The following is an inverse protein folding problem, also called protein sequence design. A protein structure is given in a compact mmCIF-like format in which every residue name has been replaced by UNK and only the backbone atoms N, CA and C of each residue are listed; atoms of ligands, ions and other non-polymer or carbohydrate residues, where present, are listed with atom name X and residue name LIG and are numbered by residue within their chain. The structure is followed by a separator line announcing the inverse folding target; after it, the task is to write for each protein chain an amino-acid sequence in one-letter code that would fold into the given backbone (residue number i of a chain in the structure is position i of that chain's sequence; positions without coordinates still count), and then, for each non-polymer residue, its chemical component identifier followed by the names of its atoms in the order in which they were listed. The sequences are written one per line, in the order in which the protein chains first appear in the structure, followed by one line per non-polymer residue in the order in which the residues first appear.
data_IF_049995950936
#
_entry.id   IF_049995950936
#
_cell.length_a   1.000
_cell.length_b   1.000
_cell.length_c   1.000
_cell.angle_alpha   90.00
_cell.angle_beta   90.00
_cell.angle_gamma   90.00
#
_symmetry.space_group_name_H-M   'P 1'
#
loop_
_entity.id
_entity.type
_entity.pdbx_description
1 polymer ?
#
# COMPACT_ATOMS: atom_id res chain seq x y z
N UNK A 1 -22.39 22.35 -30.07
CA UNK A 1 -22.53 22.77 -28.53
C UNK A 1 -21.99 22.05 -27.57
N UNK A 2 -21.43 21.59 -26.92
CA UNK A 2 -21.38 20.82 -26.07
C UNK A 2 -19.67 20.95 -25.34
N UNK A 3 -20.00 21.21 -23.72
CA UNK A 3 -18.97 21.03 -22.78
C UNK A 3 -19.64 20.56 -21.76
N UNK A 4 -19.38 19.60 -20.91
CA UNK A 4 -18.79 19.50 -19.56
C UNK A 4 -18.87 18.37 -18.76
N UNK A 5 -19.05 17.46 -19.52
CA UNK A 5 -18.92 16.25 -18.60
C UNK A 5 -17.71 15.78 -17.72
N UNK A 6 -16.84 16.06 -17.85
CA UNK A 6 -15.20 15.84 -17.27
C UNK A 6 -15.03 16.24 -15.96
N UNK A 7 -15.80 17.48 -15.29
CA UNK A 7 -14.97 18.36 -13.96
C UNK A 7 -15.93 17.84 -13.13
N UNK A 8 -16.64 17.02 -12.76
CA UNK A 8 -17.52 16.65 -11.54
C UNK A 8 -16.64 15.75 -10.42
N UNK A 9 -15.52 15.18 -10.59
CA UNK A 9 -14.68 14.38 -10.00
C UNK A 9 -13.80 14.47 -9.10
N UNK A 10 -13.50 15.57 -9.22
CA UNK A 10 -12.14 16.36 -8.77
C UNK A 10 -12.81 17.02 -7.60
N UNK A 11 -13.45 17.55 -7.24
CA UNK A 11 -14.12 18.21 -6.08
C UNK A 11 -15.07 17.83 -5.03
N UNK A 12 -15.28 16.38 -5.27
CA UNK A 12 -16.68 15.80 -4.30
C UNK A 12 -15.27 15.38 -3.19
N UNK A 13 -15.83 15.65 -1.80
CA UNK A 13 -15.43 14.92 -0.97
C UNK A 13 -15.75 13.57 -0.65
N UNK A 14 -15.00 12.97 -0.12
CA UNK A 14 -15.44 11.39 -0.10
C UNK A 14 -16.72 11.37 1.17
N UNK A 15 -17.29 10.32 1.03
CA UNK A 15 -18.46 10.35 1.63
C UNK A 15 -18.12 10.08 3.52
N UNK A 16 -16.83 9.67 3.88
CA UNK A 16 -16.44 9.33 4.99
C UNK A 16 -17.04 7.76 5.19
N UNK A 17 -16.82 7.19 6.26
CA UNK A 17 -17.31 5.73 6.63
C UNK A 17 -16.29 4.90 7.12
N UNK A 18 -16.09 3.54 7.42
CA UNK A 18 -15.33 2.51 8.42
C UNK A 18 -14.30 3.33 8.08
N UNK A 19 -13.40 3.28 8.84
CA UNK A 19 -11.79 3.64 8.91
C UNK A 19 -11.19 4.93 7.59
N UNK A 20 -11.80 5.65 7.74
CA UNK A 20 -11.55 6.94 7.51
C UNK A 20 -11.17 8.15 8.79
N UNK A 21 -10.18 8.87 8.27
CA UNK A 21 -10.26 9.90 9.06
C UNK A 21 -9.56 11.88 8.70
N UNK A 22 -9.65 12.67 8.89
CA UNK A 22 -9.10 13.55 8.26
C UNK A 22 -7.74 13.84 8.14
N UNK A 23 -7.49 13.57 6.91
CA UNK A 23 -5.81 14.20 6.08
C UNK A 23 -5.53 15.13 6.24
N UNK A 24 -3.85 15.05 7.17
CA UNK A 24 -3.71 16.23 7.47
C UNK A 24 -3.39 17.10 5.99
N UNK A 25 -2.71 16.55 5.21
CA UNK A 25 -2.15 16.82 3.63
C UNK A 25 -3.12 17.42 2.43
N UNK A 26 -4.84 17.43 3.34
CA UNK A 26 -5.85 17.89 1.93
C UNK A 26 -6.96 18.62 2.97
N UNK A 27 -6.45 19.64 3.52
CA UNK A 27 -7.24 20.49 4.39
C UNK A 27 -8.29 19.27 5.69
N UNK A 28 -8.00 18.50 5.72
CA UNK A 28 -9.00 17.75 6.89
C UNK A 28 -10.20 16.66 6.27
N UNK A 29 -9.94 17.10 4.45
CA UNK A 29 -10.56 16.17 3.74
C UNK A 29 -10.83 14.25 4.34
N UNK A 30 -11.92 13.62 4.92
CA UNK A 30 -11.85 12.64 5.37
C UNK A 30 -11.48 11.46 4.31
N UNK A 31 -10.20 10.44 4.54
CA UNK A 31 -9.95 9.82 3.42
C UNK A 31 -9.37 8.41 4.16
N UNK A 32 -8.89 7.65 3.48
CA UNK A 32 -8.02 6.35 3.95
C UNK A 32 -6.76 6.26 3.15
N UNK A 33 -5.59 5.80 4.32
CA UNK A 33 -4.70 5.32 3.56
C UNK A 33 -4.18 3.79 3.33
N UNK A 34 -3.76 3.37 2.16
CA UNK A 34 -3.63 1.80 2.04
C UNK A 34 -2.01 1.68 2.43
N UNK A 35 -2.18 0.61 2.67
CA UNK A 35 -0.85 0.17 3.09
C UNK A 35 -0.45 -1.42 2.54
N UNK A 36 0.27 -1.06 1.21
CA UNK A 36 0.84 -2.17 0.32
C UNK A 36 1.88 -3.24 1.04
N UNK A 37 1.98 -4.17 0.93
CA UNK A 37 3.33 -4.59 0.45
C UNK A 37 3.48 -5.43 -0.43
N UNK A 38 4.69 -5.11 -1.69
CA UNK A 38 4.61 -5.76 -2.87
C UNK A 38 6.59 -6.27 -2.75
N UNK A 39 6.41 -7.28 -3.45
CA UNK A 39 7.68 -8.49 -4.01
C UNK A 39 8.61 -6.87 -5.10
N UNK A 40 9.56 -7.52 -5.01
CA UNK A 40 10.83 -6.87 -5.83
C UNK A 40 10.27 -6.67 -7.85
N UNK A 41 8.96 -6.89 -8.17
CA UNK A 41 8.55 -6.93 -9.45
C UNK A 41 7.22 -5.84 -8.91
N UNK A 42 6.84 -5.68 -8.21
CA UNK A 42 5.25 -4.93 -8.08
C UNK A 42 4.80 -5.92 -6.70
N UNK A 43 4.24 -7.08 -7.46
CA UNK A 43 3.41 -7.99 -7.33
C UNK A 43 2.55 -7.63 -5.63
N UNK A 44 1.25 -7.35 -5.62
CA UNK A 44 1.19 -7.27 -4.20
C UNK A 44 0.97 -8.38 -3.22
N UNK A 45 1.51 -8.75 -2.19
CA UNK A 45 0.99 -9.30 -1.54
C UNK A 45 0.17 -9.45 -0.14
N UNK A 46 0.06 -8.53 0.26
CA UNK A 46 -0.93 -7.60 0.94
C UNK A 46 -1.44 -6.22 0.80
N UNK A 47 -2.84 -5.95 0.82
CA UNK A 47 -2.93 -4.94 0.92
C UNK A 47 -4.09 -4.37 2.43
N UNK A 48 -3.99 -3.53 3.56
CA UNK A 48 -4.39 -3.04 4.65
C UNK A 48 -5.17 -1.36 4.21
N UNK A 49 -5.75 -1.25 4.90
CA UNK A 49 -6.55 -0.22 5.10
C UNK A 49 -6.61 0.54 6.35
N UNK A 50 -6.35 1.85 6.47
CA UNK A 50 -6.87 2.51 7.74
C UNK A 50 -7.47 4.09 7.19
N UNK A 51 -7.51 4.81 8.40
CA UNK A 51 -8.20 6.10 8.69
C UNK A 51 -6.84 7.21 7.50
N UNK A 52 -6.62 8.24 7.07
CA UNK A 52 -5.60 9.02 6.70
C UNK A 52 -5.23 9.58 7.93
N UNK A 53 -5.71 9.63 8.79
CA UNK A 53 -5.02 10.33 10.22
C UNK A 53 -3.89 9.34 10.80
N UNK A 54 -4.08 8.14 10.54
CA UNK A 54 -3.18 7.04 10.93
C UNK A 54 -1.76 7.31 10.56
N UNK A 55 -0.69 7.05 11.02
CA UNK A 55 0.54 7.21 10.54
C UNK A 55 1.18 6.30 10.60
N UNK A 56 1.77 6.03 8.83
CA UNK A 56 1.88 4.59 8.17
C UNK A 56 2.64 3.73 8.94
N UNK A 57 3.84 4.55 9.87
CA UNK A 57 4.81 3.30 11.14
C UNK A 57 3.61 2.91 12.34
N UNK A 58 2.83 3.10 12.30
CA UNK A 58 1.57 2.44 13.41
C UNK A 58 0.93 1.02 12.75
N UNK A 59 0.71 1.11 11.46
CA UNK A 59 0.44 -0.28 10.59
C UNK A 59 1.18 -1.21 10.20
N UNK A 60 2.97 -0.72 10.44
CA UNK A 60 3.75 -1.77 10.08
C UNK A 60 3.76 -2.90 10.18
N UNK A 61 4.29 -3.21 11.90
CA UNK A 61 4.21 -4.11 12.17
C UNK A 61 2.62 -5.26 11.70
N UNK A 62 1.30 -4.74 11.72
CA UNK A 62 0.40 -5.40 11.66
C UNK A 62 0.38 -5.70 9.70
N UNK A 63 1.27 -4.91 9.44
CA UNK A 63 0.98 -5.15 7.50
C UNK A 63 2.09 -6.37 7.63
N UNK A 64 3.31 -6.59 8.38
CA UNK A 64 4.24 -7.87 8.21
C UNK A 64 3.84 -8.90 8.56
N UNK A 65 2.25 -9.12 10.18
CA UNK A 65 2.29 -10.02 10.43
C UNK A 65 1.00 -10.65 9.33
N UNK A 66 0.40 -10.09 8.62
CA UNK A 66 -0.85 -10.14 7.47
C UNK A 66 -0.15 -10.43 6.65
N UNK A 67 1.05 -10.91 6.05
CA UNK A 67 1.83 -11.30 4.91
C UNK A 67 0.85 -12.79 4.83
N UNK A 68 0.16 -13.11 4.19
CA UNK A 68 0.06 -14.84 4.60
C UNK A 68 1.32 -15.76 3.93
N UNK A 69 0.92 -17.05 4.46
CA UNK A 69 2.36 -17.87 3.80
C UNK A 69 1.99 -18.13 2.78
N UNK A 70 3.19 -17.58 0.95
CA UNK A 70 2.91 -18.36 0.02
C UNK A 70 3.19 -19.51 0.16
N UNK A 71 2.38 -20.80 -0.55
CA UNK A 71 2.88 -22.04 -0.87
C UNK A 71 3.20 -21.78 -2.29
N UNK A 72 4.16 -22.65 -2.37
CA UNK A 72 4.52 -22.89 -3.71
C UNK A 72 5.21 -23.83 -4.07
N UNK A 73 6.87 -23.48 -4.58
CA UNK A 73 7.73 -25.03 -4.65
C UNK A 73 7.76 -25.49 -3.32
N UNK A 74 8.24 -27.10 -3.61
CA UNK A 74 8.72 -28.02 -2.18
C UNK A 74 9.42 -27.42 -1.43
N UNK A 75 8.68 -27.55 -0.42
CA UNK A 75 9.46 -27.05 1.04
C UNK A 75 8.39 -25.71 1.69
N UNK A 76 8.99 -25.81 2.73
CA UNK A 76 7.82 -24.88 4.19
C UNK A 76 7.68 -23.54 3.24
N UNK A 77 6.43 -22.95 3.18
CA UNK A 77 5.73 -22.15 2.62
C UNK A 77 6.14 -20.95 3.15
N UNK A 78 7.39 -19.76 2.50
CA UNK A 78 7.12 -18.57 2.90
C UNK A 78 6.31 -17.77 3.15
N UNK A 79 6.42 -17.39 4.83
CA UNK A 79 5.77 -15.72 5.10
C UNK A 79 6.37 -14.82 4.90
N UNK A 80 7.87 -15.26 5.45
CA UNK A 80 8.23 -13.69 5.41
C UNK A 80 9.48 -13.66 4.72
N UNK A 81 10.00 -12.20 4.17
CA UNK A 81 10.84 -11.52 3.80
C UNK A 81 12.49 -11.44 4.24
N UNK A 82 13.52 -12.00 3.19
CA UNK A 82 14.49 -12.28 3.72
C UNK A 82 15.18 -10.53 4.70
N UNK A 83 14.61 -10.01 3.31
CA UNK A 83 14.78 -8.16 3.40
C UNK A 83 14.05 -7.50 3.16
N UNK A 84 13.16 -6.35 4.10
CA UNK A 84 12.17 -5.40 3.56
C UNK A 84 13.05 -3.90 3.65
N UNK A 85 12.78 -3.15 1.96
CA UNK A 85 12.61 -2.04 2.30
C UNK A 85 11.74 -0.67 2.52
N UNK A 86 12.01 -0.06 3.49
CA UNK A 86 10.59 1.29 3.66
C UNK A 86 11.29 2.42 3.87
N UNK A 87 10.15 3.70 3.78
CA UNK A 87 10.85 4.47 3.94
C UNK A 87 10.89 5.17 5.07
N UNK A 88 11.68 6.52 5.27
CA UNK A 88 12.25 7.23 5.91
C UNK A 88 11.20 7.66 7.29
N UNK A 89 9.90 7.92 6.68
CA UNK A 89 8.49 7.89 7.70
C UNK A 89 8.32 5.97 8.34
N UNK A 90 9.20 5.34 7.85
CA UNK A 90 9.26 4.29 8.75
C UNK A 90 10.61 4.06 9.69
N UNK A 91 11.61 5.06 9.59
CA UNK A 91 12.88 5.14 10.11
C UNK A 91 12.34 5.11 12.38
N UNK A 92 11.51 4.48 12.62
CA UNK A 92 11.72 4.36 14.25
C UNK A 92 12.66 3.15 14.93
N UNK A 93 12.76 3.35 16.11
CA UNK A 93 13.77 2.05 16.80
C UNK A 93 12.54 0.66 16.80
N UNK A 94 11.43 1.27 16.94
CA UNK A 94 10.40 -0.44 16.93
C UNK A 94 9.93 -1.42 15.76
N UNK A 95 10.18 -0.05 14.91
CA UNK A 95 9.87 -0.64 13.51
C UNK A 95 11.30 -1.87 13.13
N UNK A 96 12.39 -0.80 13.35
CA UNK A 96 13.83 -1.96 13.57
C UNK A 96 13.49 -3.08 14.21
N UNK A 97 13.70 -3.01 15.38
CA UNK A 97 13.51 -4.01 16.11
C UNK A 97 12.85 -4.84 15.54
N UNK A 98 11.12 -4.42 15.34
CA UNK A 98 10.24 -6.04 15.20
C UNK A 98 11.06 -6.65 14.24
N UNK A 99 11.58 -6.01 13.09
CA UNK A 99 12.41 -6.85 11.53
C UNK A 99 13.38 -7.27 12.36
N UNK A 100 14.15 -7.37 13.21
CA UNK A 100 15.55 -8.00 13.68
C UNK A 100 15.32 -9.38 14.49
N UNK A 101 13.99 -8.90 15.04
CA UNK A 101 13.34 -10.22 16.07
C UNK A 101 13.08 -11.24 14.90
N UNK A 102 12.61 -11.01 13.90
CA UNK A 102 12.02 -11.85 12.73
C UNK A 102 13.17 -12.43 11.79
N UNK A 103 14.40 -12.16 12.21
CA UNK A 103 15.28 -12.27 11.33
C UNK A 103 15.25 -11.46 9.79
N UNK A 104 14.58 -10.38 9.60
CA UNK A 104 14.04 -10.00 8.68
C UNK A 104 15.41 -9.10 8.35
N UNK A 105 16.42 -8.57 7.17
CA UNK A 105 17.45 -7.49 7.14
C UNK A 105 16.40 -6.35 7.01
N UNK A 106 16.50 -5.13 7.48
CA UNK A 106 16.14 -3.50 7.54
C UNK A 106 16.57 -2.55 6.34
N UNK A 107 16.20 -2.34 5.64
CA UNK A 107 16.65 -1.39 4.33
C UNK A 107 15.74 -0.01 4.49
N UNK A 108 15.42 0.19 5.73
CA UNK A 108 14.47 1.38 6.01
C UNK A 108 15.62 2.96 6.32
N UNK A 109 15.16 3.63 5.42
CA UNK A 109 15.88 5.14 5.06
C UNK A 109 15.83 5.51 6.14
N UNK A 110 17.09 6.18 6.81
CA UNK A 110 17.32 7.33 7.74
C UNK A 110 17.17 8.92 7.56
N UNK A 111 16.12 8.98 8.32
CA UNK A 111 15.64 10.55 8.63
C UNK A 111 16.95 11.51 8.92
N UNK A 112 16.78 12.30 8.37
CA UNK A 112 18.20 13.63 8.97
C UNK A 112 19.64 13.24 7.96
N UNK A 113 19.65 11.89 7.23
CA UNK A 113 20.93 11.06 6.82
C UNK A 113 20.80 10.90 5.50
N UNK A 114 19.76 10.28 5.17
CA UNK A 114 19.54 9.59 3.54
C UNK A 114 19.54 10.66 2.39
N UNK A 115 19.88 10.76 1.19
CA UNK A 115 19.12 11.92 0.23
C UNK A 115 18.18 11.34 0.14
N UNK A 116 17.14 11.97 -0.04
CA UNK A 116 15.44 11.50 -1.18
C UNK A 116 15.65 10.57 -2.36
N UNK A 117 16.75 10.90 -2.55
CA UNK A 117 16.83 10.91 -4.51
C UNK A 117 16.97 8.79 -4.37
N UNK A 118 18.03 8.73 -3.76
CA UNK A 118 19.01 7.38 -3.23
C UNK A 118 17.43 6.61 -3.28
N UNK A 119 16.10 7.13 -2.27
CA UNK A 119 15.20 6.50 -2.59
C UNK A 119 14.51 5.67 -3.80
N UNK A 120 14.27 6.51 -4.54
CA UNK A 120 13.59 6.22 -5.80
C UNK A 120 13.54 4.84 -6.59
N UNK A 121 15.00 4.16 -6.21
CA UNK A 121 14.78 3.05 -7.39
C UNK A 121 14.44 1.75 -6.52
N UNK A 122 14.28 1.53 -5.39
CA UNK A 122 13.08 0.77 -4.78
C UNK A 122 11.35 1.43 -4.47
N UNK A 123 11.66 2.34 -4.14
CA UNK A 123 10.17 3.56 -3.88
C UNK A 123 9.32 3.17 -5.11
N UNK A 124 9.98 3.26 -6.47
CA UNK A 124 9.43 3.53 -7.50
C UNK A 124 8.56 1.81 -8.10
N UNK A 125 8.85 1.27 -7.02
CA UNK A 125 8.10 0.21 -7.39
C UNK A 125 7.01 -0.85 -6.90
N UNK A 126 6.54 0.26 -5.49
CA UNK A 126 5.34 0.20 -4.55
C UNK A 126 5.03 1.35 -5.56
N UNK A 127 5.58 2.81 -5.50
CA UNK A 127 4.72 3.58 -6.24
C UNK A 127 4.02 3.93 -7.58
N UNK A 128 4.50 2.85 -8.39
CA UNK A 128 4.20 2.02 -9.30
C UNK A 128 2.89 0.98 -9.64
N UNK A 129 2.89 0.14 -7.93
CA UNK A 129 1.68 -0.74 -7.98
C UNK A 129 0.51 0.11 -7.24
N UNK A 130 0.91 1.52 -6.78
CA UNK A 130 0.00 2.45 -6.20
C UNK A 130 -0.82 2.92 -8.15
N UNK A 131 0.05 3.36 -8.54
CA UNK A 131 -0.23 3.78 -9.81
C UNK A 131 -1.38 2.27 -10.76
N UNK A 132 -1.16 1.55 -10.42
CA UNK A 132 -1.87 0.30 -11.05
C UNK A 132 -3.15 0.30 -10.46
N UNK A 133 -3.32 -0.01 -8.58
CA UNK A 133 -4.27 0.75 -8.45
C UNK A 133 -5.41 1.75 -8.68
N UNK A 134 -5.30 2.89 -9.22
CA UNK A 134 -5.70 4.33 -9.43
C UNK A 134 -6.56 4.16 -10.77
N UNK A 135 -5.63 2.87 -11.84
CA UNK A 135 -5.35 3.01 -13.30
C UNK A 135 -7.10 2.07 -13.17
N UNK A 136 -7.75 1.26 -12.34
CA UNK A 136 -8.92 0.85 -12.28
C UNK A 136 -10.10 1.85 -11.76
N UNK A 137 -9.66 3.18 -12.20
CA UNK A 137 -10.84 4.48 -11.66
C UNK A 137 -11.13 5.02 -10.68
N UNK A 138 -12.33 3.76 -10.27
CA UNK A 138 -12.95 3.43 -8.84
C UNK A 138 -12.30 3.76 -7.55
N UNK A 139 -11.00 3.22 -8.09
CA UNK A 139 -10.05 3.05 -6.36
C UNK A 139 -9.16 4.21 -6.45
N UNK A 140 -8.94 4.95 -7.65
CA UNK A 140 -8.46 6.65 -7.42
C UNK A 140 -9.20 6.98 -6.32
N UNK A 141 -10.29 7.46 -5.85
CA UNK A 141 -11.33 8.33 -4.89
C UNK A 141 -12.07 7.02 -4.03
N UNK A 142 -12.20 7.25 -2.90
CA UNK A 142 -13.14 5.99 -2.22
C UNK A 142 -14.20 6.62 -1.76
N UNK A 143 -15.55 6.14 -2.76
CA UNK A 143 -16.29 6.06 -2.37
C UNK A 143 -17.29 5.71 -1.76
N UNK A 144 -16.86 4.43 -1.45
CA UNK A 144 -17.39 3.44 -0.21
C UNK A 144 -17.71 3.65 1.14
N UNK A 145 -18.95 3.69 1.62
CA UNK A 145 -18.92 4.37 2.95
C UNK A 145 -18.57 2.74 4.04
N UNK A 146 -18.95 1.45 3.70
CA UNK A 146 -18.67 0.29 4.14
C UNK A 146 -16.65 -0.17 3.76
N UNK A 147 -16.26 -0.66 4.98
CA UNK A 147 -14.58 -0.86 4.51
C UNK A 147 -14.58 -2.39 3.73
N UNK A 148 -15.66 -3.28 4.03
CA UNK A 148 -15.55 -4.79 3.50
C UNK A 148 -15.64 -4.78 1.98
N UNK A 149 -16.35 -3.98 1.68
CA UNK A 149 -16.61 -3.64 0.21
C UNK A 149 -15.83 -2.91 -0.61
N UNK A 150 -14.57 -1.86 0.08
CA UNK A 150 -13.60 -0.89 -0.20
C UNK A 150 -12.71 -2.05 -0.28
N UNK A 151 -12.18 -3.50 1.09
CA UNK A 151 -11.33 -4.05 0.80
C UNK A 151 -11.76 -5.21 -0.11
N UNK A 152 -12.67 -5.56 -0.62
CA UNK A 152 -13.53 -6.62 -1.24
C UNK A 152 -12.52 -5.86 -3.18
N UNK A 153 -13.29 -4.87 -3.32
CA UNK A 153 -12.66 -4.33 -4.65
C UNK A 153 -11.31 -3.98 -4.53
N UNK A 154 -10.08 -3.85 -3.58
CA UNK A 154 -8.99 -4.07 -3.45
C UNK A 154 -8.10 -5.14 -3.52
N UNK A 155 -8.64 -6.15 -3.49
CA UNK A 155 -8.33 -7.84 -3.36
C UNK A 155 -8.74 -7.98 -5.09
N UNK A 156 -10.08 -7.62 -5.53
CA UNK A 156 -10.57 -7.63 -6.85
C UNK A 156 -9.12 -7.04 -7.52
N UNK A 157 -8.57 -6.10 -7.31
CA UNK A 157 -7.61 -5.57 -8.26
C UNK A 157 -6.58 -5.88 -8.23
N UNK A 158 -6.03 -6.47 -7.06
CA UNK A 158 -4.63 -6.92 -6.56
C UNK A 158 -4.45 -8.74 -7.10
N UNK A 159 -5.48 -9.28 -7.43
CA UNK A 159 -5.92 -10.33 -8.28
C UNK A 159 -5.93 -10.28 -9.55
N UNK A 160 -6.34 -9.29 -10.42
CA UNK A 160 -6.35 -8.69 -11.63
C UNK A 160 -4.57 -8.43 -11.58
N UNK A 161 -4.08 -7.53 -11.14
CA UNK A 161 -2.62 -7.33 -11.17
C UNK A 161 -1.60 -8.79 -11.30
N UNK A 162 -2.45 -9.58 -10.32
CA UNK A 162 -1.58 -10.58 -9.99
C UNK A 162 -1.33 -11.87 -11.36
N UNK A 163 -2.69 -11.84 -11.85
CA UNK A 163 -3.30 -12.60 -13.02
C UNK A 163 -2.18 -11.90 -14.44
N UNK A 164 -1.61 -10.78 -14.64
CA UNK A 164 -1.05 -10.54 -15.32
C UNK A 164 0.44 -10.28 -15.66
N UNK A 165 0.79 -10.98 -14.38
CA UNK A 165 1.91 -11.33 -14.51
C UNK A 165 2.37 -13.10 -14.24
N UNK A 166 1.19 -13.78 -14.23
CA UNK A 166 0.97 -15.51 -13.88
C UNK A 166 0.97 -15.37 -16.18
N UNK A 167 0.21 -14.34 -16.60
CA UNK A 167 -0.22 -14.72 -18.02
C UNK A 167 1.21 -14.46 -19.13
N UNK A 168 2.17 -13.64 -18.31
CA UNK A 168 3.70 -13.32 -19.17
C UNK A 168 4.32 -14.96 -18.87
N UNK A 169 3.76 -15.86 -18.37
CA UNK A 169 4.87 -17.04 -18.24
C UNK A 169 3.86 -18.55 -19.20
N UNK A 170 2.51 -17.93 -19.70
CA UNK A 170 1.86 -18.87 -20.17
C UNK A 170 1.61 -18.31 -21.83
#
# INVERSE_FOLDING_TARGET
MEPSQHRWLLGAKPPGGQETGPNPTDRGKLGSKRHIVVDARGIPLLILVSGANRHDSMMFEKCMDAIAAIAGLQGRARKRPAKLHADKGYDYKRCRAYLRRRGIASRIARRGVESSEKLGKHRWVVERTHGWFAGFGKLRIRFERRLDIHEALLKLAAAIICARFVDRWC
#
